data_IF_885197361494
#
_entry.id   IF_885197361494
#
_cell.length_a   1.000
_cell.length_b   1.000
_cell.length_c   1.000
_cell.angle_alpha   90.00
_cell.angle_beta   90.00
_cell.angle_gamma   90.00
#
_symmetry.space_group_name_H-M   'P 1'
#
loop_
_entity.id
_entity.type
_entity.pdbx_description
1 polymer ?
#
# COMPACT_ATOMS: atom_id res chain seq x y z
N UNK A 1 1.63 -9.73 -10.94
CA UNK A 1 1.49 -8.34 -10.94
C UNK A 1 2.77 -7.41 -11.46
N UNK A 2 2.27 -5.78 -11.94
CA UNK A 2 3.08 -5.17 -12.47
C UNK A 2 4.42 -3.96 -11.52
N UNK A 3 5.43 -3.97 -12.32
CA UNK A 3 6.19 -3.45 -11.30
C UNK A 3 6.44 -1.74 -11.69
N UNK A 4 6.37 -1.68 -10.72
CA UNK A 4 7.20 0.14 -10.10
C UNK A 4 8.21 0.50 -9.67
N UNK A 5 9.32 1.84 -10.22
CA UNK A 5 10.12 2.01 -9.61
C UNK A 5 10.06 3.55 -9.16
N UNK A 6 10.75 3.75 -8.33
CA UNK A 6 11.01 5.18 -8.06
C UNK A 6 11.87 5.77 -9.03
N UNK A 7 11.20 7.09 -9.37
CA UNK A 7 12.28 7.66 -10.75
C UNK A 7 13.17 8.06 -9.75
N UNK A 8 14.46 8.71 -11.21
CA UNK A 8 15.23 9.36 -10.55
C UNK A 8 14.78 10.97 -10.19
N UNK A 9 15.50 11.60 -9.50
CA UNK A 9 15.49 13.23 -9.22
C UNK A 9 15.16 14.42 -10.04
N UNK A 10 15.40 13.75 -11.61
CA UNK A 10 15.05 14.85 -12.75
C UNK A 10 13.80 14.36 -13.03
N UNK A 11 13.87 12.98 -13.59
CA UNK A 11 12.16 12.87 -14.11
C UNK A 11 11.64 12.76 -13.04
N UNK A 12 11.47 12.48 -11.53
CA UNK A 12 10.44 13.10 -10.57
C UNK A 12 9.78 14.71 -10.77
N UNK A 13 11.41 15.47 -11.19
CA UNK A 13 10.77 16.61 -11.32
C UNK A 13 9.99 16.72 -12.37
N UNK A 14 10.13 16.77 -13.63
CA UNK A 14 9.43 16.58 -14.63
C UNK A 14 8.27 16.01 -14.93
N UNK A 15 7.74 14.71 -13.91
CA UNK A 15 6.22 14.56 -13.57
C UNK A 15 5.58 15.20 -12.96
N UNK A 16 6.47 15.81 -11.72
CA UNK A 16 5.29 16.59 -10.75
C UNK A 16 5.09 17.97 -11.43
N UNK A 17 6.00 18.29 -12.38
CA UNK A 17 6.03 19.63 -13.27
C UNK A 17 4.76 19.64 -14.05
N UNK A 18 4.69 18.47 -15.04
CA UNK A 18 3.39 17.79 -15.77
C UNK A 18 2.28 16.92 -14.93
N UNK A 19 2.65 16.88 -13.56
CA UNK A 19 1.50 16.56 -12.81
C UNK A 19 0.89 15.10 -13.53
N UNK A 20 2.44 13.97 -14.17
CA UNK A 20 2.05 12.68 -14.30
C UNK A 20 2.31 11.83 -13.60
N UNK A 21 1.48 10.96 -12.84
CA UNK A 21 1.57 10.16 -11.81
C UNK A 21 2.64 8.91 -12.00
N UNK A 22 3.46 8.82 -11.11
CA UNK A 22 4.31 7.50 -11.50
C UNK A 22 3.09 6.13 -12.10
N UNK A 23 4.24 5.47 -12.90
CA UNK A 23 3.54 4.28 -13.51
C UNK A 23 4.04 2.95 -13.50
N UNK A 24 3.56 2.02 -13.75
CA UNK A 24 4.29 0.71 -14.63
C UNK A 24 4.77 0.60 -15.59
N UNK A 25 5.69 -0.33 -15.41
CA UNK A 25 6.85 -0.44 -16.44
C UNK A 25 5.90 -1.66 -17.26
N UNK A 26 5.43 -2.44 -17.22
CA UNK A 26 4.83 -3.06 -18.34
C UNK A 26 3.58 -2.54 -19.08
N UNK A 27 2.63 -1.57 -18.98
CA UNK A 27 1.89 -0.69 -19.36
C UNK A 27 1.46 0.39 -19.25
N UNK A 28 2.83 1.08 -18.42
CA UNK A 28 2.34 2.44 -17.98
C UNK A 28 1.28 3.05 -17.24
N UNK A 29 0.52 2.25 -16.47
CA UNK A 29 -0.93 2.08 -16.05
C UNK A 29 -0.34 2.95 -14.76
N UNK A 30 -1.12 4.38 -14.44
CA UNK A 30 -0.79 4.91 -13.20
C UNK A 30 -1.10 4.19 -11.81
N UNK A 31 -0.52 4.45 -11.13
CA UNK A 31 -0.16 3.71 -9.52
C UNK A 31 -1.60 4.09 -8.99
N UNK A 32 -2.25 5.13 -9.20
CA UNK A 32 -3.57 5.09 -8.46
C UNK A 32 -4.59 4.02 -8.84
N UNK A 33 -4.24 4.01 -10.43
CA UNK A 33 -5.50 2.84 -11.07
C UNK A 33 -5.54 1.55 -10.63
N UNK A 34 -4.47 0.92 -9.89
CA UNK A 34 -4.36 -0.54 -9.35
C UNK A 34 -5.16 -0.68 -8.27
N UNK A 35 -5.44 -1.71 -8.24
CA UNK A 35 -6.37 -2.36 -7.25
C UNK A 35 -5.67 -2.26 -5.94
N UNK A 36 -4.67 -2.71 -6.40
CA UNK A 36 -3.48 -3.20 -4.76
C UNK A 36 -2.17 -2.96 -5.07
N UNK A 37 -1.42 -2.26 -4.34
CA UNK A 37 -0.33 -1.42 -4.57
C UNK A 37 0.36 -1.91 -3.24
N UNK A 38 1.45 -3.10 -3.38
CA UNK A 38 2.61 -3.81 -2.76
C UNK A 38 3.80 -2.97 -2.25
N UNK A 39 4.55 -2.74 -1.70
CA UNK A 39 5.88 -2.58 -1.06
C UNK A 39 6.30 -4.20 0.12
N UNK A 40 7.85 -3.99 -0.47
CA UNK A 40 8.62 -5.16 0.25
C UNK A 40 9.91 -4.13 0.84
N UNK A 41 9.87 -4.05 2.01
CA UNK A 41 10.47 -3.58 3.04
C UNK A 41 11.68 -4.21 3.25
N UNK A 42 12.53 -3.70 2.90
CA UNK A 42 13.67 -4.31 3.11
C UNK A 42 14.83 -3.97 4.74
N UNK A 43 14.58 -2.46 5.21
CA UNK A 43 15.05 -1.75 6.14
C UNK A 43 14.07 -0.10 6.31
N UNK A 44 14.59 0.80 7.25
CA UNK A 44 13.87 1.62 7.61
C UNK A 44 14.39 2.67 6.12
N UNK A 45 15.42 2.97 5.86
CA UNK A 45 15.93 3.98 4.74
C UNK A 45 15.04 3.75 3.74
N UNK A 46 13.93 2.71 3.03
CA UNK A 46 13.33 2.95 1.94
C UNK A 46 11.80 3.49 2.52
N UNK A 47 11.37 4.18 3.66
CA UNK A 47 10.47 4.63 4.07
C UNK A 47 10.12 5.99 3.73
N UNK A 48 11.24 6.60 3.02
CA UNK A 48 10.80 7.74 2.47
C UNK A 48 10.71 7.79 0.78
N UNK A 49 10.79 7.00 0.63
CA UNK A 49 10.97 6.09 -0.93
C UNK A 49 9.10 6.39 -1.07
N UNK A 50 8.79 5.26 -0.53
CA UNK A 50 7.69 4.49 -0.17
C UNK A 50 6.63 5.53 -0.20
N UNK A 51 6.67 6.57 0.67
CA UNK A 51 5.75 7.80 0.84
C UNK A 51 6.03 8.79 -0.71
N UNK A 52 7.16 8.59 -1.18
CA UNK A 52 7.58 9.72 -2.58
C UNK A 52 6.89 8.71 -3.70
N UNK A 53 6.93 7.52 -3.29
CA UNK A 53 6.03 6.88 -4.35
C UNK A 53 4.28 6.74 -4.31
N UNK A 54 3.61 7.19 -3.47
CA UNK A 54 2.68 7.31 -2.78
C UNK A 54 1.79 8.61 -3.42
N UNK A 55 2.58 9.37 -2.89
CA UNK A 55 2.58 11.19 -3.43
C UNK A 55 2.58 11.43 -4.83
N UNK A 56 3.84 10.89 -5.33
CA UNK A 56 3.54 11.05 -7.30
C UNK A 56 2.68 10.01 -7.78
N UNK A 57 2.35 9.18 -7.10
CA UNK A 57 1.41 7.89 -7.61
C UNK A 57 -0.03 8.50 -7.53
N UNK A 58 0.08 10.18 -7.07
CA UNK A 58 -1.60 10.94 -6.60
C UNK A 58 -2.34 9.68 -5.70
N UNK A 59 -1.82 8.79 -4.84
CA UNK A 59 -2.56 8.10 -3.61
C UNK A 59 -2.53 8.67 -2.46
N UNK A 60 -3.63 8.77 -1.88
CA UNK A 60 -3.89 9.83 -0.62
C UNK A 60 -2.76 8.97 0.79
N UNK A 61 -1.88 9.96 1.20
CA UNK A 61 -0.20 9.68 2.18
C UNK A 61 -1.10 8.73 3.07
N UNK A 62 -2.10 9.59 3.88
CA UNK A 62 -2.40 8.59 5.27
C UNK A 62 -3.74 7.32 4.60
N UNK A 63 -3.67 6.42 5.19
CA UNK A 63 -4.36 5.45 5.01
C UNK A 63 -5.81 5.65 5.21
N UNK A 64 -5.85 6.57 6.39
CA UNK A 64 -7.51 7.37 7.38
C UNK A 64 -7.54 8.50 5.82
N UNK A 65 -7.19 8.80 5.24
CA UNK A 65 -7.90 9.20 3.67
C UNK A 65 -7.87 8.66 2.92
N UNK A 66 -7.79 7.29 2.59
CA UNK A 66 -8.03 6.77 1.47
C UNK A 66 -9.52 6.10 1.57
N UNK A 67 -10.35 6.24 0.40
CA UNK A 67 -11.41 6.41 0.24
C UNK A 67 -11.76 4.38 -0.48
N UNK A 68 -12.89 3.86 -1.03
CA UNK A 68 -13.34 2.79 -1.38
C UNK A 68 -12.67 2.68 -2.60
N UNK A 69 -12.30 3.63 -3.60
CA UNK A 69 -11.80 3.61 -4.61
C UNK A 69 -10.31 3.74 -5.02
N UNK A 70 -9.87 4.06 -3.92
CA UNK A 70 -8.13 4.44 -3.74
C UNK A 70 -7.72 2.68 -3.21
N UNK A 71 -6.19 2.54 -4.13
CA UNK A 71 -5.92 1.46 -4.14
C UNK A 71 -5.51 0.89 -2.53
N UNK A 72 -5.26 -0.66 -2.53
CA UNK A 72 -5.33 -1.28 -1.15
C UNK A 72 -3.78 -1.16 -0.76
N UNK A 73 -2.86 -0.31 0.03
CA UNK A 73 -1.45 -0.28 0.01
C UNK A 73 -1.32 -1.43 1.45
N UNK A 74 -0.33 -2.08 0.40
CA UNK A 74 0.39 -3.29 1.31
C UNK A 74 1.89 -3.43 1.69
N UNK A 75 1.97 -3.74 2.97
CA UNK A 75 3.74 -4.10 2.49
C UNK A 75 4.37 -5.02 3.50
N UNK A 76 5.51 -6.21 3.19
CA UNK A 76 5.68 -7.02 3.07
C UNK A 76 7.28 -6.97 3.81
N UNK A 77 7.88 -8.04 3.97
CA UNK A 77 9.48 -8.42 4.19
C UNK A 77 10.06 -7.77 5.66
N UNK A 78 11.43 -8.08 5.73
CA UNK A 78 11.83 -8.10 7.16
C UNK A 78 12.03 -6.90 7.65
N UNK A 79 11.84 -5.58 7.05
CA UNK A 79 10.99 -4.38 7.45
C UNK A 79 9.87 -3.83 8.28
N UNK A 80 9.15 -5.20 8.04
CA UNK A 80 7.66 -4.93 8.81
C UNK A 80 7.63 -5.70 10.46
N UNK A 81 8.94 -6.14 10.86
CA UNK A 81 9.01 -6.27 11.90
C UNK A 81 8.81 -4.69 12.99
N UNK A 82 9.13 -3.52 12.40
CA UNK A 82 9.20 -2.23 12.72
C UNK A 82 8.08 -1.46 11.87
N UNK A 83 6.89 -2.08 12.06
CA UNK A 83 5.94 -1.80 11.57
C UNK A 83 5.01 -0.30 11.50
N UNK A 84 5.65 0.22 12.78
CA UNK A 84 4.92 1.65 13.55
C UNK A 84 5.10 2.93 12.99
N UNK A 85 6.85 2.87 12.74
CA UNK A 85 6.99 4.48 11.72
C UNK A 85 6.23 4.78 10.57
N UNK A 86 5.25 3.33 9.83
CA UNK A 86 4.24 3.63 9.06
C UNK A 86 3.32 3.16 9.18
N UNK A 87 2.70 2.97 9.94
CA UNK A 87 1.72 3.03 10.34
C UNK A 87 0.13 3.28 9.80
N UNK A 88 0.69 4.81 9.69
CA UNK A 88 -0.28 5.81 9.39
C UNK A 88 -0.41 6.04 8.00
N UNK A 89 0.72 4.90 7.10
CA UNK A 89 0.72 4.97 5.94
C UNK A 89 0.43 3.68 5.09
N UNK A 90 0.59 2.98 5.82
CA UNK A 90 0.19 1.19 5.13
C UNK A 90 -1.12 1.05 5.72
N UNK A 91 -1.95 0.66 4.66
CA UNK A 91 -3.39 -0.28 5.29
C UNK A 91 -3.31 -1.68 5.57
N UNK A 92 -2.47 -2.56 5.57
CA UNK A 92 -1.83 -3.81 5.83
C UNK A 92 -0.49 -4.07 5.84
N UNK A 93 0.19 -4.71 6.68
CA UNK A 93 1.41 -4.93 6.73
C UNK A 93 1.49 -6.67 6.63
N UNK A 94 2.18 -7.69 5.60
CA UNK A 94 2.35 -9.07 6.00
C UNK A 94 3.44 -9.37 6.53
N UNK A 95 3.46 -9.94 7.75
CA UNK A 95 4.22 -10.35 8.86
C UNK A 95 4.73 -11.87 8.87
N UNK A 96 5.98 -12.42 8.38
CA UNK A 96 5.98 -14.16 8.09
C UNK A 96 6.26 -13.92 6.44
N UNK A 97 5.92 -15.47 5.98
CA UNK A 97 6.31 -16.24 5.15
C UNK A 97 4.66 -15.50 4.26
N UNK A 98 5.30 -14.80 2.90
CA UNK A 98 3.80 -13.66 2.24
C UNK A 98 3.28 -14.87 1.03
N UNK A 99 3.77 -16.00 0.57
CA UNK A 99 3.56 -16.44 -0.49
C UNK A 99 1.79 -17.06 -0.30
N UNK A 100 1.58 -17.27 0.68
CA UNK A 100 0.21 -17.81 0.58
C UNK A 100 -0.70 -16.73 1.15
N UNK A 101 -0.21 -16.19 1.66
CA UNK A 101 -0.93 -14.83 2.66
C UNK A 101 -1.46 -14.09 1.06
N UNK A 102 -0.48 -13.41 0.49
CA UNK A 102 -1.34 -13.07 -0.95
C UNK A 102 -2.38 -13.35 -1.93
N UNK A 103 -2.54 -14.78 -1.79
CA UNK A 103 -3.66 -15.55 -2.31
C UNK A 103 -4.97 -15.21 -1.42
N UNK A 104 -4.96 -15.06 -0.36
CA UNK A 104 -6.09 -14.94 0.82
C UNK A 104 -6.15 -13.54 0.76
N UNK A 105 -5.53 -12.32 0.53
CA UNK A 105 -5.64 -11.08 0.75
C UNK A 105 -6.45 -10.87 -0.58
N UNK A 106 -6.04 -11.31 -1.80
CA UNK A 106 -6.88 -11.34 -3.00
C UNK A 106 -8.54 -12.03 -2.90
N UNK A 107 -8.31 -13.00 -2.50
CA UNK A 107 -10.18 -13.34 -2.36
C UNK A 107 -10.68 -12.45 -1.42
N UNK A 108 -10.34 -11.96 -0.59
CA UNK A 108 -11.36 -11.52 0.41
C UNK A 108 -11.34 -10.28 -0.23
N UNK A 109 -10.25 -9.43 -1.02
CA UNK A 109 -10.39 -8.31 -1.68
C UNK A 109 -11.42 -8.20 -2.28
N UNK A 110 -11.68 -9.09 -3.49
CA UNK A 110 -12.48 -9.60 -4.91
C UNK A 110 -13.65 -9.71 -4.04
N UNK A 111 -14.36 -10.52 -2.94
CA UNK A 111 -15.22 -10.55 -2.58
C UNK A 111 -16.10 -9.17 -1.63
N UNK A 112 -15.22 -8.23 -1.80
CA UNK A 112 -15.36 -7.12 -0.82
C UNK A 112 -16.25 -6.00 -2.06
N UNK A 113 -14.97 -6.21 -3.31
CA UNK A 113 -15.40 -5.38 -4.16
C UNK A 113 -16.69 -5.65 -4.96
N UNK A 114 -16.87 -6.89 -5.27
CA UNK A 114 -18.10 -7.59 -5.75
C UNK A 114 -19.45 -7.07 -4.47
N UNK A 115 -19.51 -6.90 -3.30
CA UNK A 115 -20.26 -6.10 -2.62
C UNK A 115 -20.43 -4.55 -2.42
N UNK A 116 -19.68 -4.12 -2.80
CA UNK A 116 -19.72 -2.54 -2.94
C UNK A 116 -19.44 -2.41 -1.15
N UNK A 117 -18.48 -2.57 -0.26
CA UNK A 117 -18.63 -2.44 0.87
C UNK A 117 -17.71 -1.45 1.19
N UNK A 118 -17.86 -0.98 2.78
CA UNK A 118 -16.89 0.26 3.10
C UNK A 118 -15.52 -0.41 3.27
N UNK A 119 -14.61 0.26 3.09
CA UNK A 119 -13.23 0.21 3.40
C UNK A 119 -13.07 -0.48 4.93
N UNK A 120 -13.71 0.04 5.90
CA UNK A 120 -13.72 -0.66 7.04
C UNK A 120 -13.58 -1.94 7.30
N UNK A 121 -14.76 -2.52 6.27
CA UNK A 121 -15.01 -3.86 6.57
C UNK A 121 -14.04 -4.87 5.99
N UNK A 122 -13.44 -4.08 4.60
CA UNK A 122 -12.36 -4.58 4.36
C UNK A 122 -11.41 -5.18 4.95
N UNK A 123 -11.13 -3.78 5.58
CA UNK A 123 -10.10 -4.00 6.84
C UNK A 123 -10.05 -5.08 8.01
N UNK A 124 -11.55 -5.49 8.59
CA UNK A 124 -11.90 -6.24 9.41
C UNK A 124 -11.71 -7.66 9.15
N UNK A 125 -12.06 -7.92 7.72
CA UNK A 125 -12.34 -9.13 6.74
C UNK A 125 -10.48 -9.59 6.96
N UNK A 126 -9.60 -8.60 6.55
CA UNK A 126 -8.28 -8.62 6.40
C UNK A 126 -7.96 -8.83 7.64
N UNK A 127 -7.60 -8.49 8.74
CA UNK A 127 -7.52 -8.78 9.74
C UNK A 127 -7.41 -9.87 10.65
N UNK A 128 -8.64 -10.70 10.12
CA UNK A 128 -8.70 -12.13 10.58
C UNK A 128 -7.36 -12.88 9.89
N UNK A 129 -6.78 -12.58 9.34
CA UNK A 129 -5.73 -13.92 8.26
C UNK A 129 -4.44 -13.51 9.05
N UNK A 130 -4.23 -14.85 9.56
CA UNK A 130 -2.84 -14.87 10.26
C UNK A 130 -1.52 -14.19 9.62
N UNK A 131 -1.31 -13.32 10.58
CA UNK A 131 -0.11 -12.79 9.83
C UNK A 131 -0.29 -11.32 9.38
N UNK A 132 -1.30 -10.86 9.44
CA UNK A 132 -2.00 -9.63 8.91
C UNK A 132 -1.83 -8.85 9.96
N UNK A 133 -1.47 -7.78 10.08
CA UNK A 133 -1.33 -6.47 10.95
C UNK A 133 -2.11 -5.51 10.21
N UNK A 134 -3.00 -5.31 10.48
CA UNK A 134 -3.91 -3.98 10.11
C UNK A 134 -3.56 -2.93 11.30
N UNK A 135 -2.99 -1.80 10.96
CA UNK A 135 -2.58 -0.80 11.89
C UNK A 135 -3.88 0.49 12.57
N UNK A 136 -4.66 0.52 11.55
CA UNK A 136 -6.28 0.90 11.91
C UNK A 136 -7.10 -0.08 13.49
N UNK A 137 -6.66 -0.99 13.38
CA UNK A 137 -7.51 -1.17 14.43
C UNK A 137 -6.32 -1.83 16.29
N UNK A 138 -5.28 -0.99 16.02
CA UNK A 138 -4.15 -0.92 17.06
C UNK A 138 -4.46 0.58 17.90
N UNK A 139 -4.63 0.32 19.11
CA UNK A 139 -4.62 1.26 19.88
C UNK A 139 -3.41 2.59 20.19
N UNK A 140 -2.64 1.78 19.61
CA UNK A 140 -1.43 2.73 19.53
C UNK A 140 -1.28 4.23 19.53
N UNK A 141 -0.70 4.89 20.33
CA UNK A 141 -0.83 6.26 20.03
C UNK A 141 0.51 7.05 19.74
N UNK A 142 0.84 7.49 19.04
CA UNK A 142 2.58 8.37 19.79
C UNK A 142 2.39 9.36 20.13
N UNK A 143 3.15 10.02 20.69
CA UNK A 143 3.72 11.02 21.51
C UNK A 143 4.05 11.82 20.90
#
# INVERSE_FOLDING_TARGET
AERVFSPAVDMEKLMRERQIPVFSLETYRALNSFDIVGFTIQHELCYSNILNLLDLGQIPLKSKERKEDDPLIIAGGPGTFNAEPLSAFIDLFVIGEGEEIVGKIIEVYKRWKDKKQSRAVLLEELAQIEGIYVPSHSSFAFL
#
